data_IF_281302633504
#
_entry.id   IF_281302633504
#
_cell.length_a   1.000
_cell.length_b   1.000
_cell.length_c   1.000
_cell.angle_alpha   90.00
_cell.angle_beta   90.00
_cell.angle_gamma   90.00
#
_symmetry.space_group_name_H-M   'P 1'
#
loop_
_entity.id
_entity.type
_entity.pdbx_description
1 polymer ?
#
# COMPACT_ATOMS: atom_id res chain seq x y z
N UNK A 1 13.79 12.68 15.26
CA UNK A 1 12.33 13.30 16.27
C UNK A 1 11.66 11.94 16.56
N UNK A 2 11.04 12.52 17.63
CA UNK A 2 11.07 11.45 18.47
C UNK A 2 9.66 10.58 18.62
N UNK A 3 9.50 9.05 17.95
CA UNK A 3 8.41 8.76 18.42
C UNK A 3 7.92 8.89 19.41
N UNK A 4 6.33 9.25 19.68
CA UNK A 4 6.09 9.88 20.92
C UNK A 4 5.49 8.74 21.87
N UNK A 5 6.02 8.63 23.61
CA UNK A 5 6.10 7.30 24.32
C UNK A 5 4.72 7.18 24.56
N UNK A 6 4.00 8.11 24.36
CA UNK A 6 2.43 8.24 24.55
C UNK A 6 1.53 7.64 24.21
N UNK A 7 2.03 7.59 22.09
CA UNK A 7 1.52 6.37 21.48
C UNK A 7 1.59 5.12 21.30
N UNK A 8 3.19 5.09 22.06
CA UNK A 8 3.62 3.72 22.62
C UNK A 8 2.95 3.21 23.37
N UNK A 9 2.65 4.03 24.36
CA UNK A 9 1.89 3.66 25.73
C UNK A 9 0.48 3.18 25.13
N UNK A 10 -0.23 3.95 24.46
CA UNK A 10 -1.54 3.35 24.37
C UNK A 10 -1.46 2.63 23.37
N UNK A 11 -0.90 1.62 22.38
CA UNK A 11 -0.29 0.85 21.66
C UNK A 11 -0.66 -0.42 22.51
N UNK A 12 0.76 -0.41 22.97
CA UNK A 12 1.02 -1.38 24.46
C UNK A 12 -0.55 -1.32 25.48
N UNK A 13 -1.05 -0.84 25.77
CA UNK A 13 -2.43 -0.57 26.55
C UNK A 13 -3.48 -1.57 25.84
N UNK A 14 -3.43 -1.36 24.63
CA UNK A 14 -4.53 -1.73 23.70
C UNK A 14 -4.11 -3.38 23.34
N UNK A 15 -2.84 -3.47 23.57
CA UNK A 15 -2.47 -5.06 23.11
C UNK A 15 -2.50 -5.70 24.15
N UNK A 16 -2.63 -5.31 25.68
CA UNK A 16 -2.59 -6.43 26.95
C UNK A 16 -4.36 -6.32 27.23
N UNK A 17 -5.49 -5.07 26.70
CA UNK A 17 -6.70 -5.26 26.53
C UNK A 17 -7.24 -6.31 25.62
N UNK A 18 -6.46 -6.34 24.40
CA UNK A 18 -6.76 -7.23 23.14
C UNK A 18 -6.53 -8.16 23.45
N UNK A 19 -5.56 -8.72 24.04
CA UNK A 19 -4.73 -10.28 24.20
C UNK A 19 -5.61 -11.44 24.55
N UNK A 20 -6.07 -11.95 22.96
CA UNK A 20 -6.87 -13.24 22.55
C UNK A 20 -7.84 -12.98 21.74
N UNK A 21 -7.84 -11.95 21.06
CA UNK A 21 -8.70 -11.35 19.76
C UNK A 21 -7.58 -11.59 18.29
N UNK A 22 -7.28 -12.23 18.09
CA UNK A 22 -6.22 -12.90 17.06
C UNK A 22 -6.70 -12.03 15.50
N UNK A 23 -8.04 -12.39 15.55
CA UNK A 23 -7.71 -12.48 13.80
C UNK A 23 -8.56 -11.34 13.43
N UNK A 24 -9.02 -10.25 14.13
CA UNK A 24 -9.19 -8.80 12.80
C UNK A 24 -7.74 -7.67 13.35
N UNK A 25 -6.94 -8.16 14.33
CA UNK A 25 -6.25 -6.90 14.04
C UNK A 25 -4.75 -7.05 13.16
N UNK A 26 -4.48 -8.29 12.82
CA UNK A 26 -3.22 -8.82 11.97
C UNK A 26 -3.63 -7.87 10.13
N UNK A 27 -4.92 -7.58 9.96
CA UNK A 27 -5.04 -6.88 8.60
C UNK A 27 -5.42 -5.52 8.80
N UNK A 28 -5.23 -4.77 10.17
CA UNK A 28 -5.28 -3.50 9.75
C UNK A 28 -4.19 -3.11 10.36
N UNK A 29 -4.17 -1.80 10.46
CA UNK A 29 -2.88 -0.70 10.96
C UNK A 29 -2.98 0.41 11.50
N UNK A 30 -2.49 0.98 11.99
CA UNK A 30 -2.79 2.17 12.03
C UNK A 30 -1.42 3.30 11.93
N UNK A 31 -1.16 4.58 11.65
CA UNK A 31 -0.75 5.19 11.07
C UNK A 31 0.32 6.21 12.20
N UNK A 32 1.62 5.83 12.40
CA UNK A 32 2.00 6.31 13.68
C UNK A 32 2.71 7.68 13.16
N UNK A 33 3.05 8.11 12.06
CA UNK A 33 3.61 9.08 11.39
C UNK A 33 3.50 8.88 9.83
N UNK A 34 3.50 10.09 9.46
CA UNK A 34 2.98 10.46 7.78
C UNK A 34 4.38 11.71 7.70
N UNK A 35 4.46 11.71 6.50
CA UNK A 35 5.63 12.86 6.49
C UNK A 35 6.41 12.87 4.82
N UNK A 36 6.65 13.99 3.78
CA UNK A 36 7.10 13.65 2.76
C UNK A 36 6.87 12.23 1.72
N UNK A 37 5.48 11.89 1.51
CA UNK A 37 5.07 11.35 1.17
C UNK A 37 5.01 9.40 1.49
N UNK A 38 5.54 9.55 2.86
CA UNK A 38 6.22 8.10 3.34
C UNK A 38 5.08 7.95 4.83
N UNK A 39 4.75 7.25 5.25
CA UNK A 39 3.67 6.76 6.58
C UNK A 39 4.40 5.59 7.07
N UNK A 40 4.61 5.86 8.59
CA UNK A 40 4.85 4.69 8.95
C UNK A 40 3.42 3.95 9.93
N UNK A 41 3.22 2.89 9.59
CA UNK A 41 2.07 1.96 10.30
C UNK A 41 2.21 1.24 11.41
N UNK A 42 1.63 0.94 12.66
CA UNK A 42 2.04 0.08 13.08
C UNK A 42 0.58 -1.34 13.07
N UNK A 43 0.93 -2.31 13.45
CA UNK A 43 0.16 -3.57 13.09
C UNK A 43 0.45 -3.74 11.24
N UNK A 44 -0.33 -3.94 10.72
CA UNK A 44 -0.53 -5.08 9.65
C UNK A 44 0.27 -6.38 9.56
N UNK A 45 0.03 -7.42 10.58
CA UNK A 45 1.36 -8.51 10.81
C UNK A 45 1.36 -9.31 9.37
N UNK A 46 0.36 -9.38 8.84
CA UNK A 46 0.35 -10.21 7.39
C UNK A 46 0.87 -9.41 6.54
N UNK A 47 1.05 -8.46 6.79
CA UNK A 47 1.57 -7.78 4.98
C UNK A 47 2.77 -8.48 4.42
N UNK A 48 2.51 -8.37 3.00
CA UNK A 48 4.00 -8.65 1.72
C UNK A 48 4.93 -7.28 1.99
N UNK A 49 6.19 -7.74 1.42
CA UNK A 49 6.70 -6.69 0.74
C UNK A 49 6.17 -6.37 -0.51
N UNK A 50 5.68 -4.73 -0.73
CA UNK A 50 5.41 -4.70 -2.24
C UNK A 50 3.80 -5.06 -2.47
N UNK A 51 3.10 -5.20 -1.36
CA UNK A 51 1.43 -5.09 -1.21
C UNK A 51 1.43 -4.02 -1.10
N UNK A 52 -0.18 -3.80 -2.05
CA UNK A 52 -0.67 -2.62 -1.45
C UNK A 52 -1.68 -2.32 -0.29
N UNK A 53 -1.63 -0.84 0.08
CA UNK A 53 -2.81 -0.72 0.95
C UNK A 53 -3.26 0.64 0.95
N UNK A 54 -4.58 0.76 1.70
CA UNK A 54 -5.09 1.86 1.39
C UNK A 54 -5.65 2.11 2.36
N UNK A 55 -5.86 3.29 2.64
CA UNK A 55 -5.74 4.79 3.68
C UNK A 55 -6.92 5.20 3.50
N UNK A 56 -7.30 5.91 4.61
CA UNK A 56 -8.80 6.37 4.60
C UNK A 56 -9.45 7.78 3.48
N UNK A 57 -9.78 7.22 2.50
CA UNK A 57 -10.33 8.54 1.47
C UNK A 57 -9.85 7.36 -0.20
N UNK A 58 -9.42 6.17 0.26
CA UNK A 58 -9.09 5.68 -0.92
C UNK A 58 -7.64 5.84 -1.38
N UNK A 59 -6.74 6.65 -0.75
CA UNK A 59 -5.73 6.81 -0.74
C UNK A 59 -4.52 5.61 -0.98
N UNK A 60 -4.07 5.09 -2.34
CA UNK A 60 -3.51 3.71 -2.20
C UNK A 60 -2.00 4.20 -2.07
N UNK A 61 -1.13 3.25 -1.08
CA UNK A 61 -0.14 3.27 -0.94
C UNK A 61 0.64 1.77 -1.23
N UNK A 62 2.04 1.72 -0.85
CA UNK A 62 2.75 0.00 -0.65
C UNK A 62 3.59 0.29 -0.12
N UNK A 63 3.68 -0.94 0.39
CA UNK A 63 4.27 -1.70 2.21
C UNK A 63 5.71 -1.71 1.12
N UNK A 64 7.06 -1.00 1.61
CA UNK A 64 8.21 -0.89 1.64
C UNK A 64 9.09 -1.73 2.40
N UNK A 65 9.17 -1.36 3.47
CA UNK A 65 9.69 -2.00 4.45
C UNK A 65 8.65 -2.17 5.74
N UNK A 66 9.40 -3.99 6.10
CA UNK A 66 8.83 -4.45 7.05
C UNK A 66 9.82 -4.98 8.07
N UNK A 67 9.27 -3.82 9.38
CA UNK A 67 10.03 -3.71 10.61
C UNK A 67 9.83 -4.43 11.58
N UNK A 68 10.13 -4.90 12.98
CA UNK A 68 9.68 -5.77 13.71
C UNK A 68 8.24 -4.63 14.46
N UNK A 69 8.51 -3.29 14.92
CA UNK A 69 7.29 -2.84 15.42
C UNK A 69 6.82 -1.72 14.25
N UNK A 70 7.16 -1.86 13.20
CA UNK A 70 6.30 -1.01 11.83
C UNK A 70 6.52 -1.15 10.73
N UNK A 71 5.23 -1.32 9.63
CA UNK A 71 5.60 -0.91 7.99
C UNK A 71 5.87 0.26 7.77
N UNK A 72 6.86 0.76 6.49
CA UNK A 72 7.19 1.60 6.20
C UNK A 72 6.21 1.26 4.56
N UNK A 73 5.60 2.50 4.63
CA UNK A 73 4.31 2.46 3.72
C UNK A 73 4.73 3.82 2.55
N UNK A 74 5.29 3.73 1.29
CA UNK A 74 5.34 4.69 0.52
C UNK A 74 3.23 4.91 -0.12
N UNK A 75 3.35 6.26 0.13
CA UNK A 75 2.02 6.68 -0.40
C UNK A 75 2.02 7.24 -1.75
N UNK A 76 1.19 6.87 -2.23
CA UNK A 76 0.25 6.99 -3.82
C UNK A 76 -0.41 8.04 -4.02
N UNK A 77 0.20 9.18 -4.21
CA UNK A 77 -1.06 10.36 -3.74
C UNK A 77 -0.69 11.56 -3.28
N UNK A 78 -1.08 12.14 -2.56
CA UNK A 78 -1.27 13.32 -1.64
C UNK A 78 -1.27 12.64 -0.38
N UNK A 79 -0.35 13.46 0.39
CA UNK A 79 -0.02 12.76 2.16
C UNK A 79 -1.48 13.91 2.90
N UNK A 80 -1.42 14.85 2.74
CA UNK A 80 -2.09 15.67 3.41
C UNK A 80 -3.67 15.53 4.38
N UNK A 81 -3.91 14.40 3.79
CA UNK A 81 -5.15 13.93 3.67
C UNK A 81 -5.28 13.04 4.83
N UNK A 82 -3.76 11.99 5.09
CA UNK A 82 -3.84 11.37 5.80
C UNK A 82 -2.64 12.07 7.50
N UNK A 83 -3.71 11.47 8.44
CA UNK A 83 -3.11 11.99 9.55
C UNK A 83 -2.29 10.37 10.61
N UNK A 84 -1.76 10.92 11.59
CA UNK A 84 -1.87 10.16 12.59
C UNK A 84 -3.02 9.85 13.31
N UNK A 85 -2.75 8.36 13.83
CA UNK A 85 -4.00 7.27 14.37
C UNK A 85 -5.06 7.24 13.31
N UNK A 86 -4.75 6.86 11.68
CA UNK A 86 -5.78 6.95 10.84
C UNK A 86 -5.66 5.55 10.64
N UNK A 87 -6.39 4.66 10.20
CA UNK A 87 -6.52 3.00 9.87
C UNK A 87 -6.26 2.87 8.09
N UNK A 88 -5.48 2.03 8.67
CA UNK A 88 -4.86 1.52 7.08
C UNK A 88 -5.30 -0.25 6.46
N UNK A 89 -5.60 -0.44 5.61
CA UNK A 89 -6.17 -1.59 5.12
C UNK A 89 -4.73 -2.50 4.46
N UNK A 90 -4.94 -3.65 4.58
CA UNK A 90 -4.11 -4.19 3.50
C UNK A 90 -5.30 -4.88 2.52
N UNK A 91 -4.64 -4.50 0.76
CA UNK A 91 -5.48 -5.08 0.02
C UNK A 91 -5.48 -6.39 -0.36
N UNK A 92 -4.24 -7.10 0.07
CA UNK A 92 -3.63 -8.44 -0.45
C UNK A 92 -3.20 -8.91 -1.73
N UNK A 93 -2.72 -8.20 -2.00
CA UNK A 93 -2.24 -7.55 -3.89
C UNK A 93 -1.32 -7.49 -3.75
N UNK A 94 -0.34 -7.48 -4.23
CA UNK A 94 0.86 -7.30 -4.59
C UNK A 94 0.99 -6.12 -5.87
N UNK A 95 1.48 -5.22 -6.07
CA UNK A 95 1.74 -3.73 -6.68
C UNK A 95 0.92 -4.37 -8.03
N UNK A 96 -0.15 -4.49 -8.37
CA UNK A 96 -0.59 -4.37 -9.57
C UNK A 96 -0.96 -3.33 -10.70
N UNK A 97 -1.10 -3.23 -12.00
CA UNK A 97 -1.62 -2.53 -13.00
C UNK A 97 -2.74 -2.76 -13.92
N UNK A 98 -3.39 -2.38 -14.14
CA UNK A 98 -4.80 -2.74 -15.33
C UNK A 98 -3.58 -2.87 -16.40
N UNK A 99 -3.87 -3.62 -17.45
CA UNK A 99 -3.36 -3.88 -18.92
C UNK A 99 -4.01 -4.44 -19.94
N UNK A 100 -3.91 -4.21 -20.77
CA UNK A 100 -4.92 -4.59 -22.23
C UNK A 100 -4.65 -3.39 -23.12
N UNK A 101 -5.64 -4.30 -24.41
CA UNK A 101 -5.71 -2.66 -25.46
C UNK A 101 -6.10 -2.47 -25.25
N UNK A 102 -7.59 -1.92 -24.10
CA UNK A 102 -8.14 -1.45 -23.69
C UNK A 102 -7.56 0.66 -23.11
N UNK A 103 -6.46 0.22 -23.07
CA UNK A 103 -5.52 1.43 -22.62
C UNK A 103 -5.07 2.20 -24.09
N UNK A 104 -5.11 1.72 -25.35
CA UNK A 104 -4.66 2.44 -26.64
C UNK A 104 -5.18 3.56 -26.55
N UNK A 105 -4.42 4.70 -26.60
CA UNK A 105 -5.20 6.34 -26.83
C UNK A 105 -5.20 6.91 -25.17
N UNK A 106 -5.36 6.07 -24.32
CA UNK A 106 -5.74 7.00 -23.46
C UNK A 106 -4.32 7.48 -22.45
N UNK A 107 -4.61 8.37 -21.72
CA UNK A 107 -3.35 9.12 -20.54
C UNK A 107 -4.28 8.40 -19.15
N UNK A 108 -2.74 7.98 -18.63
CA UNK A 108 -2.89 7.46 -17.64
C UNK A 108 -1.91 7.74 -16.49
N UNK A 109 -2.51 7.55 -15.03
CA UNK A 109 -1.19 7.77 -13.65
C UNK A 109 -0.51 6.70 -13.63
N UNK A 110 0.47 6.36 -12.98
CA UNK A 110 1.19 5.42 -12.75
C UNK A 110 0.46 4.39 -11.76
N UNK A 111 -0.67 4.06 -11.96
CA UNK A 111 -1.27 3.12 -11.60
C UNK A 111 -2.11 2.72 -12.41
N UNK A 112 -2.30 3.17 -13.25
CA UNK A 112 -3.33 3.15 -14.60
C UNK A 112 -4.56 3.24 -14.54
N UNK A 113 -4.69 4.39 -13.74
CA UNK A 113 -6.04 5.58 -13.68
C UNK A 113 -6.29 6.22 -14.76
N UNK A 114 -7.34 6.54 -15.17
CA UNK A 114 -7.34 7.32 -16.42
C UNK A 114 -7.49 8.64 -16.02
N UNK A 115 -6.45 9.63 -16.44
CA UNK A 115 -6.72 10.80 -16.20
C UNK A 115 -6.88 11.62 -17.23
N UNK A 116 -7.17 11.38 -18.23
CA UNK A 116 -7.65 11.99 -19.97
C UNK A 116 -9.32 12.73 -19.49
N UNK A 117 -9.94 12.42 -18.92
CA UNK A 117 -11.61 12.60 -18.75
C UNK A 117 -12.47 11.96 -19.35
N UNK A 118 -12.14 11.19 -20.06
CA UNK A 118 -12.89 10.00 -20.73
C UNK A 118 -13.69 9.13 -20.42
N UNK A 119 -13.50 8.87 -19.10
CA UNK A 119 -13.79 7.93 -18.60
C UNK A 119 -13.31 6.97 -17.53
N UNK A 120 -13.98 5.61 -17.27
CA UNK A 120 -13.30 5.07 -17.08
C UNK A 120 -12.74 4.02 -17.89
N UNK A 121 -11.57 2.90 -17.46
CA UNK A 121 -10.62 2.38 -18.55
C UNK A 121 -11.46 0.69 -18.10
N UNK A 122 -12.28 0.00 -18.97
CA UNK A 122 -12.26 -1.13 -18.63
C UNK A 122 -11.58 -2.28 -19.11
N UNK A 123 -10.11 -2.42 -18.24
CA UNK A 123 -9.19 -3.19 -18.49
C UNK A 123 -9.83 -4.64 -17.88
N UNK A 124 -9.69 -5.63 -18.47
CA UNK A 124 -9.77 -7.22 -18.69
C UNK A 124 -9.06 -7.69 -17.71
N UNK A 125 -7.77 -7.38 -17.55
CA UNK A 125 -6.79 -8.33 -16.54
C UNK A 125 -6.10 -7.10 -16.09
N UNK A 126 -5.44 -7.78 -15.13
CA UNK A 126 -4.52 -6.60 -14.54
C UNK A 126 -2.96 -7.80 -14.60
N UNK A 127 -2.25 -6.81 -14.33
CA UNK A 127 -0.41 -7.72 -14.04
C UNK A 127 0.02 -6.94 -13.11
N UNK A 128 1.10 -7.60 -12.54
CA UNK A 128 2.09 -7.50 -11.27
C UNK A 128 2.95 -6.21 -11.82
N UNK A 129 3.51 -5.02 -11.18
CA UNK A 129 4.38 -4.32 -11.89
C UNK A 129 5.62 -5.24 -12.00
N UNK A 130 6.22 -5.69 -10.81
CA UNK A 130 7.52 -5.75 -10.39
C UNK A 130 7.43 -7.66 -11.17
N UNK A 131 7.98 -8.07 -12.12
CA UNK A 131 8.20 -9.36 -12.69
C UNK A 131 9.49 -9.53 -13.42
N UNK A 132 9.80 -11.01 -13.32
CA UNK A 132 11.28 -11.13 -13.68
C UNK A 132 11.25 -11.02 -15.59
N UNK A 133 12.53 -10.19 -15.21
CA UNK A 133 12.73 -10.17 -16.89
C UNK A 133 12.95 -11.74 -17.27
N UNK A 134 12.52 -11.44 -19.36
CA UNK A 134 12.89 -12.96 -19.42
C UNK A 134 14.05 -13.23 -19.74
N UNK A 135 14.19 -14.62 -19.22
CA UNK A 135 15.76 -15.25 -19.15
C UNK A 135 16.35 -15.16 -20.39
N UNK A 136 17.95 -15.82 -21.11
CA UNK A 136 18.36 -16.43 -22.00
C UNK A 136 17.65 -16.94 -22.93
N UNK A 137 17.06 -17.67 -22.50
CA UNK A 137 16.57 -18.63 -23.87
C UNK A 137 15.40 -18.00 -24.75
N UNK A 138 14.54 -17.68 -24.09
CA UNK A 138 13.12 -16.88 -24.84
C UNK A 138 13.74 -15.67 -25.44
N UNK A 139 14.90 -15.32 -25.21
CA UNK A 139 15.33 -13.92 -26.34
C UNK A 139 15.78 -14.05 -27.47
N UNK A 140 15.70 -13.15 -28.77
CA UNK A 140 16.31 -13.21 -29.99
C UNK A 140 16.86 -12.05 -30.42
N UNK A 141 17.95 -12.25 -31.13
CA UNK A 141 18.24 -10.94 -31.58
C UNK A 141 17.42 -10.22 -32.32
N UNK A 142 18.14 -8.82 -32.09
CA UNK A 142 16.66 -7.65 -32.64
C UNK A 142 17.75 -7.20 -34.36
#
# INVERSE_FOLDING_TARGET
MDIRAAEISSILKDQIKNFGKEAQVSEIGQVLSVGDGIARVYGLDNVQAGEMVEFPGGIAGMALNLEVDNVGIVIFGDDRDIKEGDTVKRTGAIVEVPIGKELLGRVVDGLGNPIDGKGPIKAKKKARVDVKAPGILPRKSV
#
